data_IF_717721753083
#
_entry.id   IF_717721753083
#
_cell.length_a   1.000
_cell.length_b   1.000
_cell.length_c   1.000
_cell.angle_alpha   90.00
_cell.angle_beta   90.00
_cell.angle_gamma   90.00
#
_symmetry.space_group_name_H-M   'P 1'
#
loop_
_entity.id
_entity.type
_entity.pdbx_description
1 polymer ?
#
# COMPACT_ATOMS: atom_id res chain seq x y z
N UNK A 1 5.22 8.53 17.96
CA UNK A 1 6.26 7.80 16.88
C UNK A 1 7.07 8.42 15.57
N UNK A 2 8.17 8.32 15.19
CA UNK A 2 9.05 9.05 14.48
C UNK A 2 8.93 8.55 12.98
N UNK A 3 9.10 8.97 12.12
CA UNK A 3 8.72 9.11 10.63
C UNK A 3 9.13 7.58 9.87
N UNK A 4 10.22 7.49 10.75
CA UNK A 4 10.94 6.11 10.05
C UNK A 4 10.13 5.35 10.56
N UNK A 5 9.52 4.88 12.04
CA UNK A 5 8.78 3.60 12.48
C UNK A 5 7.52 4.00 11.54
N UNK A 6 7.12 5.16 11.42
CA UNK A 6 6.15 5.02 11.03
C UNK A 6 6.21 4.73 9.43
N UNK A 7 6.91 4.94 8.59
CA UNK A 7 6.71 4.42 7.28
C UNK A 7 7.10 2.77 6.90
N UNK A 8 8.14 2.66 8.02
CA UNK A 8 7.70 0.71 8.14
C UNK A 8 6.42 0.10 8.36
N UNK A 9 5.81 0.82 9.30
CA UNK A 9 4.73 0.30 9.51
C UNK A 9 3.91 0.14 8.75
N UNK A 10 3.73 1.65 7.37
CA UNK A 10 2.97 1.52 6.62
C UNK A 10 3.48 0.54 5.39
N UNK A 11 4.51 -0.16 5.32
CA UNK A 11 5.24 -0.77 4.59
C UNK A 11 4.39 -2.08 4.83
N UNK A 12 4.44 -2.74 6.10
CA UNK A 12 4.36 -4.06 6.63
C UNK A 12 2.70 -4.44 6.74
N UNK A 13 1.94 -2.79 6.89
CA UNK A 13 0.46 -3.20 6.68
C UNK A 13 0.08 -3.17 5.19
N UNK A 14 0.69 -3.08 4.34
CA UNK A 14 0.48 -2.68 2.50
C UNK A 14 0.59 -4.37 2.71
N UNK A 15 1.80 -5.31 3.55
CA UNK A 15 1.95 -6.58 2.86
C UNK A 15 0.96 -7.33 3.33
N UNK A 16 0.19 -6.84 4.58
CA UNK A 16 -0.68 -7.46 5.17
C UNK A 16 -1.92 -7.19 4.53
N UNK A 17 -2.25 -6.23 4.21
CA UNK A 17 -3.74 -5.99 3.67
C UNK A 17 -3.73 -6.70 1.73
N UNK A 18 -3.08 -6.18 1.27
CA UNK A 18 -2.76 -7.38 0.07
C UNK A 18 -2.67 -8.72 0.31
N UNK A 19 -2.13 -9.45 1.05
CA UNK A 19 -1.90 -10.57 1.39
C UNK A 19 -4.13 -11.11 1.99
N UNK A 20 -4.43 -10.17 2.84
CA UNK A 20 -5.81 -10.17 3.15
C UNK A 20 -6.90 -10.11 2.11
N UNK A 21 -6.26 -9.17 1.11
CA UNK A 21 -7.24 -9.16 -0.33
C UNK A 21 -7.30 -10.35 -1.09
N UNK A 22 -5.80 -10.49 -1.53
CA UNK A 22 -5.49 -12.00 -2.29
C UNK A 22 -6.92 -13.24 -1.84
N UNK A 23 -6.45 -13.24 -0.91
CA UNK A 23 -7.37 -14.32 0.49
C UNK A 23 -8.93 -14.21 0.12
N UNK A 24 -8.88 -13.21 0.29
CA UNK A 24 -10.38 -12.90 0.11
C UNK A 24 -11.11 -12.88 1.59
N UNK A 25 -10.06 -11.91 2.35
CA UNK A 25 -10.88 -12.00 3.96
C UNK A 25 -10.87 -10.66 4.50
N UNK A 26 -10.33 -9.72 3.46
CA UNK A 26 -10.74 -8.39 3.56
C UNK A 26 -11.33 -7.87 2.25
N UNK A 27 -12.13 -6.88 2.60
CA UNK A 27 -12.90 -6.28 1.65
C UNK A 27 -11.95 -5.16 1.00
N UNK A 28 -12.48 -4.71 -0.29
CA UNK A 28 -11.63 -3.38 -0.43
C UNK A 28 -11.86 -2.06 0.01
N UNK A 29 -13.13 -1.94 0.77
CA UNK A 29 -13.55 -0.99 1.07
C UNK A 29 -12.44 -0.38 2.63
N UNK A 30 -13.02 -2.09 3.22
CA UNK A 30 -11.61 -1.88 4.12
C UNK A 30 -10.61 -1.69 4.23
N UNK A 31 -9.62 -2.00 3.17
CA UNK A 31 -8.50 -1.65 2.50
C UNK A 31 -7.86 -0.32 2.21
N UNK A 32 -9.23 0.15 1.77
CA UNK A 32 -9.39 1.85 1.78
C UNK A 32 -9.20 2.56 2.74
N UNK A 33 -10.05 2.11 3.97
CA UNK A 33 -10.67 2.79 4.94
C UNK A 33 -9.14 2.44 6.01
N UNK A 34 -8.26 1.66 6.04
CA UNK A 34 -6.89 1.65 6.27
C UNK A 34 -6.10 2.36 6.04
N UNK A 35 -5.59 2.09 5.04
CA UNK A 35 -4.34 2.42 4.11
C UNK A 35 -4.50 3.54 2.73
N UNK A 36 -5.87 2.35 1.91
CA UNK A 36 -5.60 3.14 0.83
C UNK A 36 -6.64 3.91 0.38
N UNK A 37 -6.26 5.14 0.77
CA UNK A 37 -7.52 6.69 0.38
C UNK A 37 -6.18 7.96 0.28
N UNK A 38 -7.07 8.95 -0.03
CA UNK A 38 -6.35 9.86 -0.45
C UNK A 38 -5.92 11.04 0.80
N UNK A 39 -6.39 10.46 2.11
CA UNK A 39 -6.12 11.54 3.00
C UNK A 39 -4.37 10.57 3.36
N UNK A 40 -4.27 9.78 3.64
CA UNK A 40 -3.00 8.82 3.79
C UNK A 40 -1.82 9.01 3.01
N UNK A 41 -2.55 9.03 1.69
CA UNK A 41 -1.79 9.53 0.67
C UNK A 41 -1.20 11.04 0.67
N UNK A 42 -2.06 11.94 0.77
CA UNK A 42 -1.47 13.31 0.84
C UNK A 42 -0.78 13.61 2.19
N UNK A 43 -0.88 12.65 3.64
CA UNK A 43 -0.34 12.99 5.11
C UNK A 43 1.14 12.60 4.16
N UNK A 44 1.46 11.49 3.57
CA UNK A 44 2.73 11.07 2.99
C UNK A 44 3.44 12.19 2.35
N UNK A 45 2.89 12.81 1.40
CA UNK A 45 3.74 13.63 0.37
C UNK A 45 3.59 14.91 1.37
N UNK A 46 3.18 15.35 1.93
CA UNK A 46 3.08 16.44 3.26
C UNK A 46 4.21 16.37 3.82
N UNK A 47 4.81 14.97 4.10
CA UNK A 47 5.81 14.75 5.06
C UNK A 47 6.83 14.46 4.81
N UNK A 48 7.28 14.49 3.25
CA UNK A 48 7.86 13.45 2.54
C UNK A 48 8.41 12.74 2.53
N UNK A 49 7.53 11.70 2.50
CA UNK A 49 8.14 10.16 2.85
C UNK A 49 8.23 9.59 1.71
N UNK A 50 8.85 8.17 2.00
CA UNK A 50 9.92 7.67 1.11
C UNK A 50 8.61 7.49 -0.47
N UNK A 51 9.64 7.76 -1.74
CA UNK A 51 8.02 7.68 -2.85
C UNK A 51 8.13 6.25 -2.86
N UNK A 52 8.49 5.40 -2.84
CA UNK A 52 7.73 4.08 -2.87
C UNK A 52 6.88 4.31 -2.47
N UNK A 53 6.83 4.29 -0.74
CA UNK A 53 5.68 4.19 -0.16
C UNK A 53 3.95 4.88 -0.65
N UNK A 54 4.93 6.06 -1.28
CA UNK A 54 3.59 7.45 -1.43
C UNK A 54 2.88 6.55 -2.98
N UNK A 55 3.85 5.71 -3.54
CA UNK A 55 3.48 4.99 -4.90
C UNK A 55 2.35 3.76 -4.58
N UNK A 56 2.78 3.00 -3.40
CA UNK A 56 1.93 2.12 -3.23
C UNK A 56 1.11 2.09 -3.08
N UNK A 57 0.64 3.24 -2.00
CA UNK A 57 -0.37 3.91 -2.00
C UNK A 57 -1.57 4.24 -2.90
N UNK A 58 -0.94 4.75 -4.42
CA UNK A 58 -1.44 5.32 -5.34
C UNK A 58 -2.16 3.94 -5.92
N UNK A 59 -1.24 2.78 -5.98
CA UNK A 59 -1.66 1.95 -6.36
C UNK A 59 -2.48 1.13 -5.78
N UNK A 60 -2.92 1.25 -4.72
CA UNK A 60 -3.86 1.21 -3.61
C UNK A 60 -5.36 1.81 -4.01
N UNK A 61 -5.36 2.96 -4.17
CA UNK A 61 -6.45 3.62 -4.47
C UNK A 61 -6.99 3.49 -5.57
N UNK A 62 -6.45 3.12 -6.64
CA UNK A 62 -6.56 2.53 -8.18
C UNK A 62 -7.50 1.46 -8.13
N UNK A 63 -7.29 0.24 -6.73
CA UNK A 63 -7.58 -0.73 -6.77
C UNK A 63 -9.36 -0.80 -7.12
N UNK A 64 -9.91 0.23 -6.90
CA UNK A 64 -11.22 0.57 -6.99
C UNK A 64 -12.03 0.17 -8.12
N UNK A 65 -10.72 0.88 -9.12
CA UNK A 65 -11.11 0.89 -10.56
C UNK A 65 -10.73 -0.38 -11.45
N UNK A 66 -9.92 -0.79 -10.83
CA UNK A 66 -9.18 -2.39 -11.04
C UNK A 66 -10.58 -3.28 -10.98
N UNK A 67 -10.66 -2.99 -9.57
CA UNK A 67 -11.77 -4.41 -9.55
C UNK A 67 -13.02 -4.34 -10.06
N UNK A 68 -13.45 -2.72 -10.63
CA UNK A 68 -14.47 -2.50 -11.05
C UNK A 68 -14.51 -2.43 -12.79
N UNK A 69 -13.50 -2.37 -13.66
CA UNK A 69 -12.95 -2.25 -14.72
C UNK A 69 -12.23 -3.33 -15.53
N UNK A 70 -11.27 -3.80 -14.75
CA UNK A 70 -10.38 -4.80 -15.02
C UNK A 70 -10.16 -5.41 -14.32
N UNK A 71 -10.82 -6.41 -13.60
CA UNK A 71 -10.65 -7.06 -12.31
C UNK A 71 -9.65 -8.23 -13.00
N UNK A 72 -9.41 -8.73 -13.85
CA UNK A 72 -8.45 -9.51 -14.47
C UNK A 72 -6.80 -8.69 -13.87
N UNK A 73 -7.15 -7.81 -13.87
CA UNK A 73 -5.64 -6.98 -13.64
C UNK A 73 -5.23 -6.73 -11.86
N UNK A 74 -6.31 -7.73 -10.97
CA UNK A 74 -6.08 -7.37 -9.45
C UNK A 74 -4.87 -8.25 -9.21
N UNK A 75 -4.26 -9.54 -9.49
CA UNK A 75 -2.54 -9.93 -9.14
C UNK A 75 -1.56 -9.06 -10.00
N UNK A 76 -1.45 -8.05 -10.81
CA UNK A 76 -0.79 -7.36 -11.59
C UNK A 76 -0.59 -6.25 -10.04
N UNK A 77 -1.64 -5.27 -9.63
CA UNK A 77 -1.92 -4.54 -8.71
C UNK A 77 -1.31 -4.88 -7.71
N UNK A 78 -1.74 -5.97 -7.11
CA UNK A 78 -1.13 -6.47 -5.93
C UNK A 78 0.57 -6.73 -5.86
N UNK A 79 0.99 -7.33 -6.86
CA UNK A 79 2.15 -7.96 -7.33
C UNK A 79 3.20 -6.13 -7.36
N UNK A 80 2.71 -5.18 -7.91
CA UNK A 80 3.31 -4.15 -7.63
C UNK A 80 3.14 -3.38 -6.39
N UNK A 81 2.40 -3.27 -5.49
CA UNK A 81 1.74 -2.94 -4.22
C UNK A 81 3.34 -3.59 -2.98
N UNK A 82 3.37 -5.21 -3.58
CA UNK A 82 3.99 -5.78 -2.28
C UNK A 82 5.77 -5.36 -3.03
N UNK A 83 5.77 -5.24 -4.29
CA UNK A 83 7.21 -5.01 -4.82
C UNK A 83 8.04 -3.77 -4.11
N UNK A 84 6.52 -2.71 -4.00
CA UNK A 84 7.13 -1.33 -3.24
C UNK A 84 7.58 -1.50 -2.12
N UNK A 85 6.36 -2.07 -1.27
CA UNK A 85 6.58 -2.14 0.21
C UNK A 85 7.89 -3.37 0.68
N UNK A 86 7.90 -4.15 -0.48
CA UNK A 86 9.06 -4.94 -0.08
C UNK A 86 10.64 -4.70 -0.32
N UNK A 87 10.60 -3.71 -1.02
CA UNK A 87 11.70 -2.49 -1.50
C UNK A 87 12.34 -1.87 -0.69
N UNK A 88 10.92 -1.21 0.08
CA UNK A 88 10.79 -0.29 0.83
C UNK A 88 12.14 -1.06 2.02
N UNK A 89 11.31 -1.55 2.44
CA UNK A 89 12.07 -2.80 3.78
C UNK A 89 12.99 -3.10 3.73
N UNK A 90 13.52 -3.60 1.92
CA UNK A 90 14.83 -4.17 2.11
C UNK A 90 15.72 -2.87 2.10
N UNK A 91 15.35 -1.68 2.04
CA UNK A 91 16.33 -0.07 1.58
C UNK A 91 16.40 0.50 3.42
N UNK A 92 15.57 -0.01 4.02
CA UNK A 92 15.67 0.98 5.53
C UNK A 92 15.74 -0.22 6.47
N UNK A 93 16.18 -1.68 5.94
CA UNK A 93 16.91 -2.59 6.64
C UNK A 93 17.32 -2.26 8.11
N UNK A 94 17.14 -2.40 9.29
CA UNK A 94 17.73 -2.28 10.39
C UNK A 94 18.36 -3.34 10.84
N UNK A 95 19.71 -2.73 10.84
CA UNK A 95 20.81 -4.18 11.83
C UNK A 95 20.89 -4.31 12.78
#
# INVERSE_FOLDING_TARGET
>A
MDKRSRQRRIALLALGIVRALRDEKMSLDQAQDELFNPDIYRELKRQRCDRGLIELVAWGMELENVYRLVPASKAESFDAIEKLATSFLARHHRR
#
